data_IF_442051172822
#
_entry.id   IF_442051172822
#
_cell.length_a   1.000
_cell.length_b   1.000
_cell.length_c   1.000
_cell.angle_alpha   90.00
_cell.angle_beta   90.00
_cell.angle_gamma   90.00
#
_symmetry.space_group_name_H-M   'P 1'
#
loop_
_entity.id
_entity.type
_entity.pdbx_description
1 polymer ?
#
# COMPACT_ATOMS: atom_id res chain seq x y z
N UNK A 1 25.10 -34.37 -61.96
CA UNK A 1 24.48 -34.40 -60.42
C UNK A 1 23.22 -34.65 -61.14
N UNK A 2 22.44 -35.66 -60.64
CA UNK A 2 21.26 -36.11 -60.97
C UNK A 2 20.41 -35.96 -59.63
N UNK A 3 19.56 -35.25 -59.36
CA UNK A 3 18.16 -34.81 -58.54
C UNK A 3 17.17 -36.77 -58.88
N UNK A 4 17.01 -37.29 -58.11
CA UNK A 4 15.75 -38.32 -58.27
C UNK A 4 14.91 -37.81 -57.17
N UNK A 5 13.69 -37.45 -57.44
CA UNK A 5 12.56 -37.25 -56.67
C UNK A 5 12.36 -38.69 -56.26
N UNK A 6 12.16 -38.74 -54.81
CA UNK A 6 10.94 -39.89 -54.32
C UNK A 6 9.94 -39.11 -53.40
N UNK A 7 8.94 -39.03 -54.49
CA UNK A 7 7.63 -38.93 -53.24
C UNK A 7 6.97 -40.72 -53.78
N UNK A 8 7.01 -40.97 -52.53
CA UNK A 8 6.07 -42.21 -52.74
C UNK A 8 5.05 -42.00 -51.51
N UNK A 9 3.78 -41.80 -52.13
CA UNK A 9 2.49 -41.65 -51.63
C UNK A 9 2.14 -43.21 -51.05
N UNK A 10 2.58 -43.30 -50.15
CA UNK A 10 1.55 -44.47 -49.02
C UNK A 10 0.52 -43.49 -48.17
N UNK A 11 -0.87 -43.30 -49.40
CA UNK A 11 -1.90 -43.35 -48.98
C UNK A 11 -2.24 -44.94 -47.70
N UNK A 12 -2.28 -44.44 -46.25
CA UNK A 12 -2.91 -44.99 -45.12
C UNK A 12 -3.93 -44.36 -44.35
N UNK A 13 -5.48 -44.97 -44.92
CA UNK A 13 -6.32 -44.31 -44.46
C UNK A 13 -6.90 -45.26 -42.99
N UNK A 14 -6.88 -44.37 -41.43
CA UNK A 14 -7.32 -44.91 -40.89
C UNK A 14 -8.74 -44.37 -40.87
N UNK A 15 -9.89 -45.28 -40.74
CA UNK A 15 -11.12 -45.71 -40.85
C UNK A 15 -11.40 -46.10 -38.87
N UNK A 16 -12.07 -45.29 -38.13
CA UNK A 16 -12.39 -45.62 -37.11
C UNK A 16 -11.84 -45.15 -35.96
N UNK A 17 -11.36 -44.13 -35.86
CA UNK A 17 -11.25 -44.07 -33.98
C UNK A 17 -12.86 -43.48 -33.59
N UNK A 18 -13.09 -44.14 -32.56
CA UNK A 18 -14.58 -44.16 -31.95
C UNK A 18 -14.33 -42.76 -31.13
N UNK A 19 -14.46 -41.68 -31.44
CA UNK A 19 -14.68 -40.74 -30.75
C UNK A 19 -15.48 -41.08 -29.20
N UNK A 20 -14.79 -41.31 -28.32
CA UNK A 20 -15.23 -41.34 -27.03
C UNK A 20 -15.66 -39.90 -26.49
N UNK A 21 -16.61 -39.05 -26.46
CA UNK A 21 -16.74 -37.87 -26.16
C UNK A 21 -16.31 -37.48 -24.19
N UNK A 22 -15.39 -36.88 -23.84
CA UNK A 22 -14.67 -37.18 -22.39
C UNK A 22 -16.17 -36.69 -21.79
N UNK A 23 -16.42 -37.59 -20.36
CA UNK A 23 -17.18 -37.72 -19.25
C UNK A 23 -17.17 -36.28 -18.61
N UNK A 24 -17.13 -34.86 -19.16
CA UNK A 24 -17.06 -33.73 -17.96
C UNK A 24 -18.75 -33.18 -18.31
N UNK A 25 -19.27 -33.39 -19.09
CA UNK A 25 -20.91 -32.99 -19.09
C UNK A 25 -21.64 -33.36 -18.49
N UNK A 26 -22.04 -33.80 -17.27
CA UNK A 26 -23.47 -34.07 -16.34
C UNK A 26 -23.23 -32.88 -15.58
N UNK A 27 -22.28 -32.12 -15.17
CA UNK A 27 -22.32 -31.17 -14.05
C UNK A 27 -23.05 -29.59 -14.40
N UNK A 28 -23.68 -29.64 -15.89
CA UNK A 28 -24.00 -28.50 -15.97
C UNK A 28 -25.79 -28.08 -15.68
N UNK A 29 -26.33 -29.18 -15.48
CA UNK A 29 -27.78 -29.19 -15.42
C UNK A 29 -27.66 -28.94 -13.60
N UNK A 30 -27.38 -29.42 -12.86
CA UNK A 30 -27.47 -28.77 -11.35
C UNK A 30 -26.89 -27.71 -11.21
N UNK A 31 -25.65 -27.28 -11.36
CA UNK A 31 -24.78 -25.88 -11.07
C UNK A 31 -25.93 -24.51 -11.96
N UNK A 32 -26.71 -25.22 -12.69
CA UNK A 32 -27.26 -23.62 -13.67
C UNK A 32 -28.76 -23.80 -12.65
N UNK A 33 -29.16 -25.07 -12.08
CA UNK A 33 -30.43 -24.58 -11.65
C UNK A 33 -29.96 -24.05 -9.67
N UNK A 34 -28.93 -24.49 -9.45
CA UNK A 34 -28.32 -23.81 -8.11
C UNK A 34 -28.00 -22.20 -8.34
N UNK A 35 -27.16 -21.95 -9.60
CA UNK A 35 -27.19 -20.61 -9.79
C UNK A 35 -28.27 -19.51 -9.71
N UNK A 36 -29.22 -20.04 -10.72
CA UNK A 36 -30.74 -19.48 -10.69
C UNK A 36 -31.22 -19.43 -8.96
N UNK A 37 -31.27 -20.26 -8.64
CA UNK A 37 -32.18 -20.12 -7.30
C UNK A 37 -31.49 -18.98 -6.21
N UNK A 38 -30.13 -19.22 -6.67
CA UNK A 38 -29.50 -17.74 -5.62
C UNK A 38 -29.76 -16.66 -5.96
N UNK A 39 -29.74 -16.66 -7.41
CA UNK A 39 -29.88 -14.74 -8.07
C UNK A 39 -31.26 -14.80 -7.68
N UNK A 40 -32.34 -15.44 -7.51
CA UNK A 40 -33.59 -15.26 -7.38
C UNK A 40 -33.77 -14.67 -5.64
N UNK A 41 -33.23 -15.40 -4.76
CA UNK A 41 -32.65 -15.37 -3.36
C UNK A 41 -32.28 -13.88 -3.05
N UNK A 42 -31.38 -13.47 -3.96
CA UNK A 42 -30.74 -11.81 -3.60
C UNK A 42 -31.43 -10.82 -4.33
N UNK A 43 -32.27 -11.31 -5.50
CA UNK A 43 -33.02 -10.25 -5.86
C UNK A 43 -34.49 -10.39 -4.51
N UNK A 44 -35.10 -11.19 -4.16
CA UNK A 44 -35.83 -10.96 -3.20
C UNK A 44 -35.55 -9.96 -1.50
N UNK A 45 -34.27 -10.68 -1.55
CA UNK A 45 -33.43 -9.86 -0.52
C UNK A 45 -33.55 -8.07 -0.87
N UNK A 46 -33.06 -7.97 -1.68
CA UNK A 46 -32.80 -6.64 -2.26
C UNK A 46 -34.46 -5.87 -2.20
N UNK A 47 -35.44 -6.63 -2.75
CA UNK A 47 -36.79 -5.89 -2.42
C UNK A 47 -37.57 -5.53 -1.17
N UNK A 48 -36.81 -5.94 -0.10
CA UNK A 48 -37.06 -5.99 1.13
C UNK A 48 -36.66 -4.57 2.18
N UNK A 49 -36.11 -4.16 1.26
CA UNK A 49 -34.92 -3.04 1.46
C UNK A 49 -35.71 -1.36 1.20
N UNK A 50 -36.75 -1.18 2.79
CA UNK A 50 -36.89 0.40 2.19
C UNK A 50 -36.20 2.02 1.68
N UNK A 51 -35.62 1.77 0.66
CA UNK A 51 -35.28 2.48 0.33
C UNK A 51 -36.14 3.95 0.20
N UNK A 52 -36.01 4.92 1.67
CA UNK A 52 -36.04 6.02 1.74
C UNK A 52 -34.89 6.95 0.87
N UNK A 53 -35.57 7.72 -0.33
CA UNK A 53 -35.01 8.85 -0.75
C UNK A 53 -34.96 9.70 -0.10
N UNK A 54 -34.50 10.67 0.78
CA UNK A 54 -34.03 11.62 1.44
C UNK A 54 -33.99 12.64 0.01
N UNK A 55 -34.30 13.24 -0.58
CA UNK A 55 -34.10 14.02 -1.43
C UNK A 55 -33.92 15.84 -0.82
N UNK A 56 -32.53 15.84 -1.08
CA UNK A 56 -32.11 17.24 -0.29
C UNK A 56 -32.88 18.36 -1.33
N UNK A 57 -33.69 18.84 -0.37
CA UNK A 57 -34.05 20.08 -1.06
C UNK A 57 -33.10 21.61 -0.66
N UNK A 58 -32.07 21.99 -1.93
CA UNK A 58 -31.42 23.09 -1.73
C UNK A 58 -32.61 24.21 -1.64
N UNK A 59 -32.35 24.54 -0.50
CA UNK A 59 -33.46 25.81 -0.09
C UNK A 59 -31.96 27.02 -1.06
N UNK A 60 -32.90 28.35 -2.01
CA UNK A 60 -32.43 29.20 -2.80
C UNK A 60 -32.00 30.34 -1.45
N UNK A 61 -31.30 30.65 -0.73
CA UNK A 61 -30.55 31.77 -0.23
C UNK A 61 -30.11 32.64 -0.54
N UNK A 62 -30.92 33.60 -2.01
CA UNK A 62 -31.30 34.90 -2.35
C UNK A 62 -31.24 35.59 -0.81
N UNK A 63 -30.19 36.08 0.18
CA UNK A 63 -30.34 37.11 0.52
C UNK A 63 -29.14 37.44 0.68
N UNK A 64 -28.74 38.50 0.46
CA UNK A 64 -27.81 39.53 0.81
C UNK A 64 -28.26 40.04 2.01
N UNK A 65 -26.87 39.56 3.24
CA UNK A 65 -26.48 40.36 4.10
C UNK A 65 -25.44 39.68 4.67
N UNK A 66 -23.94 40.70 3.91
CA UNK A 66 -22.71 40.10 4.13
C UNK A 66 -22.65 40.56 6.10
N UNK A 67 -22.83 39.68 6.96
CA UNK A 67 -22.39 39.72 8.39
C UNK A 67 -21.20 39.30 8.39
N UNK A 68 -20.19 40.16 8.04
CA UNK A 68 -18.52 40.03 8.57
C UNK A 68 -18.56 39.78 10.14
N UNK A 69 -18.36 38.93 10.79
CA UNK A 69 -18.43 38.01 11.37
C UNK A 69 -16.64 38.25 12.08
N UNK A 70 -16.20 39.70 11.94
CA UNK A 70 -14.56 39.48 12.52
C UNK A 70 -14.62 39.43 14.04
N UNK A 71 -14.25 38.13 14.28
CA UNK A 71 -13.32 38.08 15.45
C UNK A 71 -12.57 38.24 16.02
N UNK A 72 -12.53 39.33 16.61
CA UNK A 72 -10.96 39.63 16.81
C UNK A 72 -10.55 38.89 18.32
N UNK A 73 -8.97 38.17 18.20
CA UNK A 73 -8.69 37.08 19.00
C UNK A 73 -8.09 38.78 20.04
N UNK A 74 -8.49 38.46 21.47
CA UNK A 74 -8.07 39.08 22.06
C UNK A 74 -6.57 38.04 22.92
N UNK A 75 -5.32 38.74 22.23
CA UNK A 75 -3.95 37.87 22.83
C UNK A 75 -4.31 38.47 24.70
N UNK A 76 -3.45 37.16 25.70
CA UNK A 76 -3.91 36.68 26.66
C UNK A 76 -2.93 38.48 27.88
N UNK A 77 -3.86 39.12 28.84
CA UNK A 77 -2.77 39.70 29.40
C UNK A 77 -1.92 39.29 30.37
N UNK A 78 -0.70 39.85 30.32
CA UNK A 78 0.43 39.40 31.00
C UNK A 78 0.47 40.15 32.20
N UNK A 79 -0.57 38.91 33.27
CA UNK A 79 -0.20 39.54 35.03
C UNK A 79 1.32 39.30 35.21
N UNK A 80 1.83 40.04 35.53
CA UNK A 80 3.30 40.22 36.01
C UNK A 80 3.30 40.00 37.45
N UNK A 81 3.76 38.89 37.83
CA UNK A 81 3.71 38.29 39.51
C UNK A 81 5.52 38.02 39.43
N UNK A 82 5.70 38.76 39.31
CA UNK A 82 7.72 38.17 39.78
C UNK A 82 7.60 37.72 41.26
N UNK A 83 7.46 36.51 40.60
CA UNK A 83 7.81 35.48 41.81
C UNK A 83 9.32 35.10 41.64
N UNK A 84 10.25 35.47 42.95
CA UNK A 84 11.76 35.16 42.80
C UNK A 84 11.81 33.73 42.50
N UNK A 85 13.12 33.43 42.19
CA UNK A 85 13.92 32.26 41.62
C UNK A 85 13.82 30.81 43.37
N UNK A 86 12.88 29.96 42.94
CA UNK A 86 13.74 28.95 43.83
C UNK A 86 14.41 27.78 42.72
N UNK A 87 15.66 28.09 42.43
CA UNK A 87 16.25 26.93 41.59
C UNK A 87 16.15 26.25 42.76
N UNK A 88 15.39 25.10 42.52
CA UNK A 88 15.11 23.41 42.54
C UNK A 88 16.09 22.76 41.62
N UNK A 89 17.73 22.63 42.06
CA UNK A 89 18.28 21.62 41.43
C UNK A 89 17.16 20.75 40.79
N UNK A 90 16.72 20.95 39.62
CA UNK A 90 16.29 19.69 38.66
C UNK A 90 17.71 19.05 38.81
N UNK A 91 17.86 17.57 39.23
CA UNK A 91 18.78 16.89 39.06
C UNK A 91 18.78 16.87 37.56
N UNK A 92 19.74 16.76 36.65
CA UNK A 92 19.50 16.52 35.68
C UNK A 92 20.06 14.98 35.42
N UNK A 93 19.20 14.29 35.21
CA UNK A 93 20.22 13.00 35.29
C UNK A 93 20.26 12.78 33.88
N UNK A 94 21.74 12.61 33.98
CA UNK A 94 22.17 13.04 32.40
C UNK A 94 21.72 12.09 31.52
N UNK A 95 21.27 12.77 30.46
CA UNK A 95 20.80 12.10 29.28
C UNK A 95 21.65 11.06 28.95
N UNK A 96 21.25 9.96 29.32
CA UNK A 96 21.65 8.30 28.74
C UNK A 96 22.23 8.96 27.14
N UNK A 97 23.63 8.53 27.06
CA UNK A 97 24.31 9.20 25.68
C UNK A 97 23.99 7.78 24.52
N UNK A 98 22.43 7.99 23.55
CA UNK A 98 22.22 6.91 22.83
C UNK A 98 22.77 7.55 21.40
N UNK A 99 23.43 6.55 20.70
CA UNK A 99 23.91 6.88 19.24
C UNK A 99 22.94 6.03 18.27
N UNK A 100 22.40 6.81 17.31
CA UNK A 100 21.27 6.10 16.46
C UNK A 100 22.40 6.18 15.26
N UNK A 101 22.38 4.72 14.54
CA UNK A 101 22.73 4.24 13.27
C UNK A 101 21.53 3.80 12.25
N UNK A 102 21.58 4.03 11.14
CA UNK A 102 20.71 3.88 9.96
C UNK A 102 21.34 3.35 8.87
N UNK A 103 21.01 2.38 8.52
CA UNK A 103 21.29 1.89 6.67
C UNK A 103 20.46 1.15 6.16
N UNK A 104 20.75 1.18 4.60
CA UNK A 104 20.06 0.63 3.60
C UNK A 104 20.49 -0.89 3.28
N UNK A 105 19.49 -1.27 3.52
CA UNK A 105 19.85 -2.98 2.89
C UNK A 105 20.67 -3.00 1.78
N UNK A 106 21.63 -3.76 0.83
CA UNK A 106 21.40 -3.75 -0.06
C UNK A 106 21.25 -5.25 -0.93
N UNK A 107 22.18 -5.24 -2.13
CA UNK A 107 21.96 -6.73 -2.66
C UNK A 107 22.99 -7.67 -2.30
N UNK A 108 22.47 -8.58 -1.73
CA UNK A 108 23.21 -9.86 -1.38
C UNK A 108 23.57 -9.37 0.33
N UNK A 109 23.27 -8.42 1.06
CA UNK A 109 23.29 -8.29 2.16
C UNK A 109 22.53 -9.43 3.36
N UNK A 110 23.20 -9.86 4.34
CA UNK A 110 22.42 -10.57 5.22
C UNK A 110 22.86 -9.61 6.77
N UNK A 111 21.62 -9.53 7.53
CA UNK A 111 21.78 -9.49 9.13
C UNK A 111 22.77 -9.19 9.96
N UNK A 112 23.44 -10.60 9.76
CA UNK A 112 24.86 -10.63 9.88
C UNK A 112 26.21 -9.91 9.84
N UNK A 113 26.04 -10.07 8.32
CA UNK A 113 27.03 -8.93 7.36
C UNK A 113 26.61 -7.58 8.29
N UNK A 114 25.32 -6.93 7.88
CA UNK A 114 24.96 -5.64 8.50
C UNK A 114 25.36 -5.76 10.16
N UNK A 115 25.39 -6.17 10.86
CA UNK A 115 25.87 -6.47 12.57
C UNK A 115 27.32 -6.27 12.60
N UNK A 116 27.97 -7.20 11.37
CA UNK A 116 29.72 -6.80 11.38
C UNK A 116 29.62 -5.71 10.93
N UNK A 117 29.78 -5.42 10.49
CA UNK A 117 30.30 -3.96 9.44
C UNK A 117 29.56 -2.91 10.40
N UNK A 118 28.78 -2.86 11.57
CA UNK A 118 28.50 -1.50 12.92
C UNK A 118 29.34 -2.29 14.05
N UNK A 119 29.99 -3.21 13.96
CA UNK A 119 30.84 -3.62 14.78
C UNK A 119 29.51 -4.15 16.19
N UNK A 120 28.99 -4.43 15.73
CA UNK A 120 27.13 -5.60 16.86
C UNK A 120 28.07 -6.66 16.99
N UNK A 121 27.39 -6.78 18.23
CA UNK A 121 27.91 -8.41 19.05
C UNK A 121 26.88 -9.63 18.03
N UNK A 122 27.93 -10.50 17.87
CA UNK A 122 26.81 -11.33 16.83
C UNK A 122 26.37 -12.60 18.00
N UNK A 123 26.44 -12.49 19.27
CA UNK A 123 25.80 -13.00 20.52
C UNK A 123 24.41 -12.41 20.34
N UNK A 124 24.19 -11.16 20.23
CA UNK A 124 23.54 -10.15 20.49
C UNK A 124 22.10 -10.61 19.72
N UNK A 125 22.88 -10.47 17.96
CA UNK A 125 22.25 -11.31 17.17
C UNK A 125 21.49 -12.62 16.78
N UNK A 126 22.28 -13.75 17.84
CA UNK A 126 21.82 -14.72 17.99
C UNK A 126 20.52 -14.44 18.84
N UNK A 127 20.49 -13.59 20.23
CA UNK A 127 19.74 -13.72 21.37
C UNK A 127 17.98 -12.91 20.39
N UNK A 128 18.79 -12.14 19.45
CA UNK A 128 17.81 -11.72 18.56
C UNK A 128 16.48 -12.63 17.64
N UNK A 129 17.32 -13.71 17.20
CA UNK A 129 17.03 -14.53 16.09
C UNK A 129 16.40 -15.90 16.91
N UNK A 130 16.79 -16.04 18.47
CA UNK A 130 16.44 -17.11 18.70
C UNK A 130 14.90 -16.76 19.73
N UNK A 131 14.07 -15.10 19.30
CA UNK A 131 12.96 -15.27 19.58
C UNK A 131 11.88 -15.35 18.36
N UNK A 132 12.55 -16.16 17.39
CA UNK A 132 11.69 -17.53 17.00
C UNK A 132 10.71 -16.55 15.75
N UNK A 133 9.54 -16.63 15.73
CA UNK A 133 8.42 -16.21 14.52
C UNK A 133 8.36 -14.79 14.60
N UNK A 134 8.36 -14.20 15.97
CA UNK A 134 8.52 -12.50 16.04
C UNK A 134 9.34 -11.86 15.24
N UNK A 135 10.40 -12.47 15.34
CA UNK A 135 11.61 -11.93 14.35
C UNK A 135 12.03 -13.15 13.10
N UNK A 136 11.48 -13.88 12.62
CA UNK A 136 11.02 -13.93 11.08
C UNK A 136 11.70 -12.85 9.78
N UNK A 137 11.26 -11.69 10.08
CA UNK A 137 11.26 -10.86 8.53
C UNK A 137 12.26 -10.46 8.98
N UNK A 138 13.65 -10.47 10.09
CA UNK A 138 14.95 -10.09 10.41
C UNK A 138 15.55 -11.28 9.15
N UNK A 139 15.13 -12.61 8.97
CA UNK A 139 15.71 -13.43 8.29
C UNK A 139 15.51 -13.08 6.94
N UNK A 140 14.78 -12.38 6.36
CA UNK A 140 14.38 -12.40 4.94
C UNK A 140 14.17 -10.81 4.64
N UNK A 141 15.54 -10.19 4.89
CA UNK A 141 15.75 -8.68 4.79
C UNK A 141 16.02 -7.92 3.36
N UNK A 142 15.21 -7.49 2.51
CA UNK A 142 15.35 -6.99 1.11
C UNK A 142 16.27 -6.11 0.99
N UNK A 143 16.41 -5.85 -0.83
CA UNK A 143 17.35 -4.84 -1.20
C UNK A 143 16.42 -3.34 -0.73
N UNK A 144 16.31 -2.56 0.12
CA UNK A 144 16.20 -1.68 0.02
C UNK A 144 15.38 -1.16 1.64
N UNK A 145 15.05 -2.57 2.47
CA UNK A 145 14.90 -2.10 3.54
C UNK A 145 15.51 -1.10 4.30
N UNK A 146 14.99 -0.41 5.28
CA UNK A 146 15.91 0.04 5.90
C UNK A 146 16.29 0.08 7.47
N UNK A 147 17.41 -0.39 8.13
CA UNK A 147 17.88 -0.83 9.44
C UNK A 147 18.24 0.64 10.69
N UNK A 148 17.46 0.37 11.25
CA UNK A 148 17.30 1.85 12.62
C UNK A 148 18.30 0.98 13.98
N UNK A 149 19.71 1.56 14.07
CA UNK A 149 20.31 0.81 15.18
C UNK A 149 20.75 1.52 16.34
N UNK A 150 19.61 1.44 17.13
CA UNK A 150 20.27 2.84 18.57
C UNK A 150 20.97 1.83 19.53
N UNK A 151 22.56 2.45 20.04
CA UNK A 151 23.09 1.78 20.68
C UNK A 151 23.35 3.39 22.35
N UNK A 152 23.45 2.34 23.18
CA UNK A 152 24.15 2.83 24.55
C UNK A 152 25.53 3.70 24.22
N UNK A 153 25.64 4.52 25.49
CA UNK A 153 27.21 5.04 25.57
C UNK A 153 28.43 3.74 25.73
N UNK A 154 28.29 2.74 25.83
CA UNK A 154 29.52 1.52 25.16
C UNK A 154 28.61 0.54 24.30
N UNK A 155 27.69 1.07 23.57
CA UNK A 155 28.03 0.30 21.94
C UNK A 155 26.85 -0.74 22.21
N UNK A 156 26.47 -0.73 23.22
CA UNK A 156 25.53 -1.99 23.17
C UNK A 156 24.16 -2.00 22.53
N UNK A 157 23.59 -3.14 22.46
CA UNK A 157 22.26 -2.46 21.27
C UNK A 157 21.14 -2.40 21.90
N UNK A 158 20.57 -1.47 22.14
CA UNK A 158 19.54 -1.31 22.94
C UNK A 158 18.14 -1.65 21.92
N UNK A 159 18.06 -0.81 20.77
CA UNK A 159 17.28 -1.06 19.43
C UNK A 159 17.28 -1.38 18.21
N UNK A 160 16.65 -2.49 17.76
CA UNK A 160 16.83 -2.69 16.38
C UNK A 160 15.63 -2.36 15.84
N UNK A 161 15.39 -1.25 14.36
CA UNK A 161 14.01 -1.88 13.52
C UNK A 161 13.99 -1.39 12.86
N UNK A 162 13.70 -2.80 12.03
CA UNK A 162 13.51 -3.24 10.49
C UNK A 162 12.54 -2.41 9.70
N UNK A 163 12.59 -1.82 9.22
CA UNK A 163 11.59 -0.78 8.20
C UNK A 163 11.54 -1.10 6.64
N UNK A 164 10.49 -1.87 6.87
CA UNK A 164 9.99 -3.22 5.73
C UNK A 164 9.67 -2.29 4.84
N UNK A 165 8.31 -1.35 5.11
CA UNK A 165 8.15 0.09 3.99
C UNK A 165 7.72 0.84 4.85
N UNK A 166 6.84 1.82 4.60
CA UNK A 166 6.39 3.15 5.19
C UNK A 166 5.34 2.99 6.42
N UNK A 167 4.60 1.67 6.08
CA UNK A 167 3.26 1.30 6.75
C UNK A 167 3.67 -0.16 7.81
N UNK A 168 4.77 -0.95 7.43
CA UNK A 168 5.09 -2.01 8.28
C UNK A 168 6.50 -1.91 8.73
N UNK A 169 6.99 -2.00 9.81
CA UNK A 169 8.26 -2.04 10.93
C UNK A 169 8.19 -2.96 11.65
N UNK A 170 9.34 -3.60 11.76
CA UNK A 170 9.43 -4.58 12.97
C UNK A 170 10.49 -4.22 14.14
N UNK A 171 9.97 -4.13 15.39
CA UNK A 171 11.22 -3.37 16.42
C UNK A 171 11.48 -4.19 17.64
N UNK A 172 12.80 -4.55 17.59
CA UNK A 172 13.56 -4.96 18.71
C UNK A 172 13.92 -4.63 19.40
N UNK A 173 13.80 -3.74 20.66
CA UNK A 173 14.25 -3.64 22.54
C UNK A 173 14.59 -4.18 22.79
N UNK A 174 15.49 -3.92 23.73
CA UNK A 174 16.29 -5.03 24.88
C UNK A 174 15.16 -4.31 25.76
N UNK A 175 15.26 -5.39 26.48
CA UNK A 175 14.45 -5.53 27.68
C UNK A 175 15.63 -6.03 28.99
N UNK A 176 15.06 -5.73 30.31
CA UNK A 176 15.81 -6.57 31.92
C UNK A 176 16.33 -8.08 31.31
N UNK A 177 15.15 -8.86 30.71
CA UNK A 177 15.83 -10.26 30.12
C UNK A 177 16.33 -10.33 28.85
N UNK A 178 16.85 -9.79 27.90
CA UNK A 178 17.02 -9.94 26.55
C UNK A 178 16.36 -9.08 25.47
N UNK A 179 15.46 -9.64 25.16
CA UNK A 179 14.57 -9.28 24.30
C UNK A 179 13.94 -9.33 23.93
N UNK A 180 12.70 -8.14 22.88
CA UNK A 180 11.38 -8.57 22.88
C UNK A 180 11.24 -7.94 21.41
N UNK A 181 10.29 -8.15 20.70
CA UNK A 181 10.07 -8.24 19.13
C UNK A 181 9.02 -7.78 19.48
N UNK A 182 8.23 -6.67 18.24
CA UNK A 182 6.66 -6.01 18.35
C UNK A 182 6.87 -5.16 16.66
N UNK A 183 5.90 -6.09 15.90
CA UNK A 183 5.49 -5.80 14.75
C UNK A 183 5.03 -4.15 14.93
N UNK A 184 5.01 -3.34 14.40
CA UNK A 184 4.23 -2.02 14.14
C UNK A 184 3.74 -1.38 12.62
N UNK A 185 2.55 -1.59 12.78
CA UNK A 185 2.26 -1.49 11.31
C UNK A 185 0.96 -0.03 11.52
N UNK A 186 1.94 0.58 11.01
CA UNK A 186 0.55 2.31 10.30
C UNK A 186 -0.27 2.54 9.35
N UNK A 187 -1.68 2.90 9.50
CA UNK A 187 -2.62 2.98 8.95
C UNK A 187 -2.51 4.19 8.48
N UNK A 188 -2.38 4.58 6.61
CA UNK A 188 -2.33 5.30 6.19
C UNK A 188 -3.91 6.17 6.50
N UNK A 189 -3.93 7.66 6.20
CA UNK A 189 -5.16 8.68 6.14
C UNK A 189 -5.45 8.23 4.59
N UNK A 190 -6.78 7.50 4.43
CA UNK A 190 -7.22 7.35 2.91
C UNK A 190 -7.98 8.48 3.00
N UNK A 191 -8.05 9.15 1.18
CA UNK A 191 -8.70 10.77 0.91
C UNK A 191 -9.40 9.88 -0.32
N UNK A 192 -10.77 10.75 -0.38
CA UNK A 192 -11.17 10.16 -2.06
C UNK A 192 -11.22 11.65 -2.61
N UNK A 193 -10.29 11.39 -3.67
CA UNK A 193 -9.84 12.55 -4.63
C UNK A 193 -10.71 12.73 -6.04
N UNK A 194 -10.39 13.36 -6.79
CA UNK A 194 -10.73 13.41 -8.30
C UNK A 194 -10.20 14.32 -9.22
N UNK A 195 -9.93 13.72 -10.59
CA UNK A 195 -9.34 14.26 -11.56
C UNK A 195 -10.36 14.14 -12.63
N UNK A 196 -9.75 14.86 -13.68
CA UNK A 196 -10.76 15.41 -14.94
C UNK A 196 -9.53 16.08 -16.15
N UNK A 197 -9.55 15.23 -17.51
CA UNK A 197 -8.42 15.95 -18.32
C UNK A 197 -9.28 15.79 -19.75
N UNK A 198 -9.15 16.06 -20.69
CA UNK A 198 -9.27 16.31 -22.03
C UNK A 198 -7.66 15.94 -22.52
N UNK A 199 -8.22 14.68 -23.42
CA UNK A 199 -6.68 14.51 -24.17
C UNK A 199 -6.49 15.13 -25.50
N UNK A 200 -5.29 15.56 -25.82
CA UNK A 200 -4.50 16.33 -26.88
C UNK A 200 -4.16 15.10 -27.98
N UNK A 201 -3.16 14.42 -27.14
CA UNK A 201 -2.23 13.48 -27.51
C UNK A 201 -1.77 12.30 -27.16
N UNK A 202 -1.85 11.91 -25.79
CA UNK A 202 -2.30 10.69 -25.06
C UNK A 202 -2.90 11.22 -24.10
N UNK A 203 -3.28 9.67 -23.71
CA UNK A 203 -3.91 9.44 -21.92
C UNK A 203 -3.01 9.60 -20.98
N UNK A 204 -1.28 9.52 -21.12
CA UNK A 204 -0.72 9.09 -20.22
C UNK A 204 -0.17 10.93 -20.16
N UNK A 205 -0.14 11.68 -21.14
CA UNK A 205 0.23 13.05 -20.88
C UNK A 205 -0.88 13.51 -20.23
N UNK A 206 -1.97 13.66 -20.59
CA UNK A 206 -3.15 14.24 -20.39
C UNK A 206 -3.38 14.22 -18.62
N UNK A 207 -3.34 13.08 -17.97
CA UNK A 207 -3.22 12.17 -16.38
C UNK A 207 -2.29 13.01 -16.08
N UNK A 208 -0.57 12.88 -16.41
CA UNK A 208 0.49 13.48 -15.33
C UNK A 208 -0.31 14.93 -15.34
N UNK A 209 -0.45 15.41 -17.01
CA UNK A 209 -0.77 17.14 -16.82
C UNK A 209 -1.82 17.59 -15.61
N UNK A 210 -3.04 16.60 -15.56
CA UNK A 210 -3.86 17.38 -14.50
C UNK A 210 -3.29 16.16 -13.20
N UNK A 211 -2.08 16.46 -12.84
CA UNK A 211 -1.93 15.83 -11.43
C UNK A 211 -1.83 14.05 -11.05
N UNK A 212 -2.25 13.73 -12.08
CA UNK A 212 -2.06 11.89 -12.01
C UNK A 212 -0.89 11.36 -11.26
N UNK A 213 -0.74 10.37 -10.45
CA UNK A 213 0.24 9.84 -10.25
C UNK A 213 0.13 8.52 -11.73
N UNK A 214 1.71 8.47 -11.86
CA UNK A 214 1.66 7.33 -13.31
C UNK A 214 1.08 6.09 -13.34
N UNK A 215 0.97 5.69 -11.66
CA UNK A 215 0.33 4.06 -11.43
C UNK A 215 -1.02 4.43 -11.97
N UNK A 216 -1.61 5.31 -11.40
CA UNK A 216 -3.07 5.47 -11.31
C UNK A 216 -3.58 5.36 -12.99
N UNK A 217 -2.93 6.09 -13.70
CA UNK A 217 -2.67 6.73 -14.95
C UNK A 217 -3.16 5.06 -16.02
N UNK A 218 -1.87 4.41 -15.50
CA UNK A 218 -1.51 2.51 -15.78
C UNK A 218 -2.39 1.85 -15.48
N UNK A 219 -3.56 1.90 -14.05
CA UNK A 219 -4.17 1.16 -13.64
C UNK A 219 -5.80 1.72 -14.65
N UNK A 220 -5.88 3.24 -14.43
CA UNK A 220 -7.11 3.16 -15.29
C UNK A 220 -7.01 2.92 -16.74
N UNK A 221 -5.71 3.08 -17.40
CA UNK A 221 -5.51 2.21 -18.95
C UNK A 221 -5.78 0.24 -18.98
N UNK A 222 -5.73 -0.27 -17.75
CA UNK A 222 -5.60 -1.33 -17.49
C UNK A 222 -6.81 -1.98 -17.63
N UNK A 223 -7.55 -1.10 -16.65
CA UNK A 223 -9.57 -0.74 -16.18
C UNK A 223 -10.22 -1.03 -17.71
N UNK A 224 -9.89 -0.25 -18.93
CA UNK A 224 -10.55 -0.23 -19.89
C UNK A 224 -9.66 -0.78 -20.83
N UNK A 225 -8.70 -1.30 -20.86
CA UNK A 225 -7.48 -2.08 -22.03
C UNK A 225 -8.09 -2.82 -22.63
N UNK A 226 -9.32 -3.73 -22.31
CA UNK A 226 -10.75 -4.44 -23.15
C UNK A 226 -11.06 -3.81 -23.89
N UNK A 227 -11.69 -2.92 -23.76
CA UNK A 227 -12.61 -1.87 -24.50
C UNK A 227 -12.39 -0.81 -25.45
N UNK A 228 -11.38 -0.50 -25.29
CA UNK A 228 -10.47 0.93 -25.98
C UNK A 228 -9.04 0.74 -26.04
N UNK A 229 -8.93 0.63 -27.49
CA UNK A 229 -6.54 1.16 -27.46
C UNK A 229 -6.45 2.37 -27.45
N UNK A 230 -5.59 1.90 -26.34
CA UNK A 230 -5.43 3.79 -26.18
C UNK A 230 -4.17 4.49 -26.65
N UNK A 231 -3.66 3.26 -27.71
CA UNK A 231 -2.66 3.99 -28.31
C UNK A 231 -3.34 4.47 -29.85
N UNK A 232 -4.36 3.76 -30.16
CA UNK A 232 -4.80 3.43 -31.37
C UNK A 232 -6.89 4.17 -31.68
N UNK A 233 -7.20 3.84 -30.34
CA UNK A 233 -8.67 4.44 -30.51
C UNK A 233 -9.02 6.20 -30.33
N UNK A 234 -8.13 6.30 -28.81
CA UNK A 234 -8.30 8.21 -28.63
C UNK A 234 -8.29 9.17 -29.50
N UNK A 235 -8.90 10.25 -29.51
CA UNK A 235 -8.34 11.36 -30.69
C UNK A 235 -8.50 12.38 -29.41
N UNK A 236 -7.50 13.77 -29.77
CA UNK A 236 -8.09 14.91 -29.73
C UNK A 236 -9.03 15.52 -29.13
N UNK A 237 -9.26 15.63 -27.92
CA UNK A 237 -10.79 16.46 -27.95
C UNK A 237 -11.24 15.39 -26.55
N UNK A 238 -11.33 13.88 -26.45
CA UNK A 238 -11.69 13.09 -25.89
C UNK A 238 -11.78 13.29 -24.56
N UNK A 239 -12.30 12.75 -23.37
CA UNK A 239 -12.06 13.18 -21.70
C UNK A 239 -12.38 12.10 -20.84
N UNK A 240 -11.82 12.22 -20.11
CA UNK A 240 -11.68 10.92 -19.10
C UNK A 240 -12.33 12.00 -17.48
N UNK A 241 -12.77 11.25 -16.37
CA UNK A 241 -12.90 11.91 -15.58
C UNK A 241 -13.02 10.69 -14.34
N UNK A 242 -11.50 10.25 -13.36
CA UNK A 242 -11.76 9.86 -12.48
C UNK A 242 -12.17 10.23 -11.04
N UNK A 243 -12.70 9.14 -10.07
CA UNK A 243 -12.50 9.09 -8.41
C UNK A 243 -11.39 8.34 -8.05
N UNK A 244 -10.35 8.68 -7.53
CA UNK A 244 -9.59 7.24 -7.03
C UNK A 244 -9.60 7.89 -5.19
N UNK A 245 -8.32 6.48 -4.59
CA UNK A 245 -7.88 7.20 -3.10
C UNK A 245 -6.58 6.95 -3.76
N UNK A 246 -6.62 8.44 -2.79
CA UNK A 246 -5.04 8.72 -2.69
C UNK A 246 -5.00 8.38 -0.78
N UNK A 247 -3.39 7.86 -0.61
CA UNK A 247 -3.45 7.32 1.00
C UNK A 247 -2.09 7.83 1.29
N UNK A 248 -2.27 8.92 2.62
CA UNK A 248 -1.05 9.94 3.15
C UNK A 248 -1.04 9.03 4.43
N UNK A 249 0.49 9.61 4.81
CA UNK A 249 1.26 8.56 6.20
C UNK A 249 1.73 10.28 6.27
N UNK A 250 1.48 10.83 7.35
CA UNK A 250 1.76 12.02 8.28
C UNK A 250 1.83 13.26 6.99
N UNK A 251 0.85 13.02 6.25
CA UNK A 251 0.65 14.15 5.45
C UNK A 251 1.30 14.20 4.17
N UNK A 252 2.27 13.24 4.38
CA UNK A 252 2.52 12.83 2.89
C UNK A 252 2.22 11.75 2.34
#
# INVERSE_FOLDING_TARGET
MNYRSFIKRDYKSPEQEQRRLPKYLSWRRRHIAAFAVSVSLVTLLVSVIPFEAEATRHENLNNTDALKVTHSLALPQDQGNHSQAVVRDSIITPAKIVTTKQTKVKNGDTLAAIFARHKLSATELHNIMALGKSTRDLRYIKPGNTIHIRLDANGKLLELTLEKNRLESLRVSRVEKGFEAKQINREPETRITYASSKINNSLSEAGQKSGLPQAVIMELAGIFGWDIDFALDIRKGDEFRLVYEEQFLDGE
#
